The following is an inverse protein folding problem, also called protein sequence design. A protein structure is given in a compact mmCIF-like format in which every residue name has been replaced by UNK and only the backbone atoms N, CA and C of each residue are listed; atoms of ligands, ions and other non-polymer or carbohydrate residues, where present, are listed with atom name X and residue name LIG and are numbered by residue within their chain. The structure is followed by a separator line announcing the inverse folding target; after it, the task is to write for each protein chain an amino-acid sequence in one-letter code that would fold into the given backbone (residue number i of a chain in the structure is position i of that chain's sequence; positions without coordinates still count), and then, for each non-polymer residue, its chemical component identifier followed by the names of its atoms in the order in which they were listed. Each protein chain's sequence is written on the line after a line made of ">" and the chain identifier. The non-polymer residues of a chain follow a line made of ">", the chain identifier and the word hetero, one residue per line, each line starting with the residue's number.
data_IF_223876706310
#
_entry.id   IF_223876706310
#
_cell.length_a   1.000
_cell.length_b   1.000
_cell.length_c   1.000
_cell.angle_alpha   90.00
_cell.angle_beta   90.00
_cell.angle_gamma   90.00
#
_symmetry.space_group_name_H-M   'P 1'
#
loop_
_entity.id
_entity.type
_entity.pdbx_description
1 polymer ?
#
# COMPACT_ATOMS: atom_id res chain seq x y z
N UNK A 1 -2.66 -2.35 59.73
CA UNK A 1 -1.80 -2.10 58.58
C UNK A 1 -3.12 -2.99 57.38
N UNK A 2 -3.60 -1.89 56.77
CA UNK A 2 -4.56 -2.70 55.58
C UNK A 2 -4.75 -0.95 54.90
N UNK A 3 -4.46 0.54 54.89
CA UNK A 3 -4.34 1.61 54.00
C UNK A 3 -3.62 1.45 53.19
N UNK A 4 -2.79 0.79 53.12
CA UNK A 4 -1.23 1.14 52.03
C UNK A 4 -1.74 0.29 51.12
N UNK A 5 -2.39 -0.89 50.53
CA UNK A 5 -2.63 -1.84 49.53
C UNK A 5 -3.33 -1.37 48.23
N UNK A 6 -4.22 -0.38 48.62
CA UNK A 6 -5.04 0.31 47.70
C UNK A 6 -4.90 1.25 46.65
N UNK A 7 -3.72 1.95 46.42
CA UNK A 7 -2.74 2.72 45.89
C UNK A 7 -2.18 1.97 44.78
N UNK A 8 -1.68 0.88 44.55
CA UNK A 8 -1.28 -0.38 43.62
C UNK A 8 -1.85 -0.81 42.76
N UNK A 9 -3.45 -0.67 42.99
CA UNK A 9 -4.35 -1.26 41.71
C UNK A 9 -4.98 -0.24 40.71
N UNK A 10 -4.37 1.10 41.31
CA UNK A 10 -4.95 2.45 40.75
C UNK A 10 -4.16 2.99 39.26
N UNK A 11 -2.92 1.57 39.11
CA UNK A 11 -1.77 1.94 38.33
C UNK A 11 -1.74 1.23 37.23
N UNK A 12 -2.00 0.31 36.80
CA UNK A 12 -2.65 -0.99 35.98
C UNK A 12 -3.42 -0.37 35.09
N UNK A 13 -4.21 1.19 35.01
CA UNK A 13 -5.28 1.34 33.96
C UNK A 13 -4.21 2.63 32.96
N UNK A 14 -3.00 2.07 33.24
CA UNK A 14 -2.17 2.87 32.25
C UNK A 14 -2.39 2.20 30.75
N UNK A 15 -3.63 3.12 30.15
CA UNK A 15 -3.49 3.41 28.70
C UNK A 15 -2.66 1.74 27.92
N UNK A 16 -3.57 1.31 27.75
CA UNK A 16 -3.28 0.18 26.41
C UNK A 16 -3.63 1.05 25.23
N UNK A 17 -2.19 1.30 24.74
CA UNK A 17 -1.93 2.33 23.27
C UNK A 17 -2.74 1.10 22.86
N UNK A 18 -4.34 1.35 22.18
CA UNK A 18 -5.52 0.51 21.31
C UNK A 18 -4.07 1.16 20.22
N UNK A 19 -3.21 0.46 19.63
CA UNK A 19 -2.33 0.54 18.64
C UNK A 19 -3.48 0.08 16.72
N UNK A 20 -4.48 1.46 17.06
CA UNK A 20 -4.83 1.33 15.82
C UNK A 20 -3.55 1.61 14.82
N UNK A 21 -3.21 0.99 13.95
CA UNK A 21 -1.98 0.97 13.08
C UNK A 21 -3.06 1.90 11.91
N UNK A 22 -3.16 3.26 12.29
CA UNK A 22 -3.85 4.05 11.01
C UNK A 22 -2.78 4.26 10.10
N UNK A 23 -2.97 3.34 9.13
CA UNK A 23 -2.30 3.46 7.67
C UNK A 23 -2.10 5.41 7.21
N UNK A 24 -1.74 5.80 8.03
CA UNK A 24 -1.55 6.78 6.91
C UNK A 24 -1.77 6.90 5.51
N UNK A 25 -3.22 7.26 4.74
CA UNK A 25 -3.19 7.33 3.14
C UNK A 25 -2.10 8.24 3.09
N UNK A 26 -0.93 7.86 2.35
CA UNK A 26 -0.37 8.75 1.57
C UNK A 26 -1.23 8.90 0.54
N UNK A 27 -1.94 10.42 0.83
CA UNK A 27 -2.43 11.28 0.14
C UNK A 27 -1.74 11.56 -1.33
N UNK A 28 -2.26 11.05 -2.38
CA UNK A 28 -1.46 11.86 -3.80
C UNK A 28 -1.59 13.24 -4.07
N UNK A 29 -0.83 14.30 -3.78
CA UNK A 29 -0.92 15.45 -4.06
C UNK A 29 -2.37 15.45 -4.85
N UNK A 30 -2.93 16.59 -4.00
CA UNK A 30 -4.34 17.04 -5.14
C UNK A 30 -3.93 17.28 -6.46
N UNK A 31 -2.63 18.10 -7.18
CA UNK A 31 -2.55 18.73 -8.21
C UNK A 31 -2.22 17.50 -9.08
N UNK A 32 -2.32 15.94 -8.99
CA UNK A 32 -1.59 14.81 -9.76
C UNK A 32 -3.38 14.86 -10.46
N UNK A 33 -3.26 14.41 -11.95
CA UNK A 33 -3.85 14.35 -13.01
C UNK A 33 -4.17 12.52 -12.60
N UNK A 34 -5.53 12.32 -12.14
CA UNK A 34 -5.99 10.67 -11.89
C UNK A 34 -5.92 9.82 -13.39
N UNK A 35 -5.98 8.82 -13.11
CA UNK A 35 -5.74 7.56 -14.44
C UNK A 35 -7.04 7.82 -14.84
N UNK A 36 -7.13 8.18 -16.38
CA UNK A 36 -8.70 7.81 -17.29
C UNK A 36 -9.25 6.69 -16.92
N UNK A 37 -10.42 6.58 -16.53
CA UNK A 37 -11.72 5.57 -16.36
C UNK A 37 -10.83 4.37 -15.30
N UNK A 38 -9.63 4.64 -14.27
CA UNK A 38 -8.87 3.86 -13.87
C UNK A 38 -8.13 2.64 -14.23
N UNK A 39 -8.03 3.21 -15.43
CA UNK A 39 -7.02 2.09 -15.70
C UNK A 39 -5.26 2.69 -15.79
N UNK A 40 -4.47 1.86 -15.00
CA UNK A 40 -3.06 2.20 -14.84
C UNK A 40 -2.62 1.35 -16.29
N UNK A 41 -2.11 1.71 -17.25
CA UNK A 41 -1.31 1.07 -18.40
C UNK A 41 0.19 1.32 -17.48
N UNK A 42 0.81 -0.15 -17.93
CA UNK A 42 2.10 -0.58 -17.44
C UNK A 42 2.73 -1.18 -18.48
N UNK A 43 4.04 -0.96 -18.51
CA UNK A 43 4.79 -2.31 -18.90
C UNK A 43 6.33 -2.82 -18.44
N UNK A 44 7.03 -3.92 -18.65
CA UNK A 44 7.96 -4.18 -17.96
C UNK A 44 9.36 -3.73 -18.61
N UNK A 45 10.41 -2.83 -18.03
CA UNK A 45 11.42 -2.35 -18.61
C UNK A 45 12.35 -3.00 -17.74
N UNK A 46 13.61 -3.03 -18.91
CA UNK A 46 15.34 -3.72 -18.48
C UNK A 46 14.94 -5.25 -18.70
N UNK A 47 16.06 -5.63 -18.13
CA UNK A 47 16.28 -7.20 -18.50
C UNK A 47 16.99 -8.03 -17.28
N UNK A 48 15.16 -8.43 -16.13
CA UNK A 48 15.96 -8.63 -14.53
C UNK A 48 17.05 -9.99 -14.31
N UNK A 49 17.75 -9.63 -13.61
CA UNK A 49 18.62 -10.86 -12.83
C UNK A 49 17.54 -12.25 -12.49
N UNK A 50 16.75 -11.53 -11.60
CA UNK A 50 15.54 -12.90 -11.21
C UNK A 50 14.07 -11.84 -11.36
N UNK A 51 13.12 -13.06 -12.10
CA UNK A 51 11.82 -12.72 -12.82
C UNK A 51 10.69 -12.36 -10.82
N UNK A 52 10.72 -11.43 -11.33
CA UNK A 52 9.63 -10.90 -10.02
C UNK A 52 8.37 -10.30 -10.52
N UNK A 53 8.39 -10.34 -11.81
CA UNK A 53 6.85 -10.10 -13.14
C UNK A 53 6.10 -10.82 -12.56
N UNK A 54 6.00 -12.58 -12.32
CA UNK A 54 4.77 -13.20 -11.22
C UNK A 54 4.37 -12.36 -9.95
N UNK A 55 5.13 -12.02 -8.75
CA UNK A 55 4.88 -11.30 -7.83
C UNK A 55 4.00 -10.06 -8.24
N UNK A 56 4.66 -9.45 -9.23
CA UNK A 56 4.01 -8.33 -9.61
C UNK A 56 2.64 -8.16 -9.72
N UNK A 57 2.73 -9.25 -11.25
CA UNK A 57 1.30 -9.87 -11.42
C UNK A 57 0.20 -10.03 -10.58
N UNK A 58 0.83 -10.68 -9.28
CA UNK A 58 -0.33 -11.02 -8.51
C UNK A 58 -0.74 -10.07 -7.52
N UNK A 59 0.36 -8.88 -7.50
CA UNK A 59 -0.42 -7.94 -6.94
C UNK A 59 -1.26 -6.66 -7.03
N UNK A 60 -1.08 -6.39 -8.82
CA UNK A 60 -2.26 -6.33 -9.61
C UNK A 60 -3.36 -6.87 -9.76
N UNK A 61 -3.33 -8.32 -9.46
CA UNK A 61 -4.89 -8.97 -9.56
C UNK A 61 -5.50 -8.61 -8.02
N UNK A 62 -4.47 -8.59 -6.98
CA UNK A 62 -4.83 -8.27 -5.52
C UNK A 62 -6.31 -6.84 -5.59
N UNK A 63 -5.00 -5.80 -6.67
CA UNK A 63 -6.00 -4.08 -6.16
C UNK A 63 -7.18 -4.68 -7.03
N UNK A 64 -7.12 -4.58 -8.38
CA UNK A 64 -8.04 -5.33 -9.21
C UNK A 64 -9.47 -5.41 -9.19
N UNK A 65 -9.38 -6.82 -8.06
CA UNK A 65 -10.25 -7.39 -7.69
C UNK A 65 -11.21 -7.06 -6.67
N UNK A 66 -10.48 -5.44 -5.62
CA UNK A 66 -10.96 -4.77 -4.75
C UNK A 66 -10.71 -3.11 -4.77
N UNK A 67 -11.33 -3.08 -6.32
CA UNK A 67 -10.96 -1.76 -6.58
C UNK A 67 -11.60 -1.98 -8.01
N UNK A 68 -11.72 -0.32 -8.24
CA UNK A 68 -12.06 0.19 -9.36
C UNK A 68 -11.30 0.56 -10.48
N UNK A 69 -9.81 -0.04 -10.36
CA UNK A 69 -8.67 0.21 -10.61
C UNK A 69 -8.50 -0.82 -11.99
N UNK A 70 -7.92 -0.86 -12.91
CA UNK A 70 -7.76 -1.81 -13.56
C UNK A 70 -5.85 -1.89 -14.47
N UNK A 71 -5.53 -2.72 -14.79
CA UNK A 71 -4.09 -2.50 -15.13
C UNK A 71 -3.80 -3.39 -16.16
N UNK A 72 -3.45 -2.50 -17.65
CA UNK A 72 -3.57 -3.24 -18.56
C UNK A 72 -1.88 -2.77 -19.26
N UNK A 73 -1.18 -3.97 -19.60
CA UNK A 73 0.17 -3.66 -20.32
C UNK A 73 -0.04 -3.00 -21.55
N UNK A 74 0.08 -2.12 -21.73
CA UNK A 74 0.62 -1.41 -22.94
C UNK A 74 1.47 -0.24 -22.59
N UNK A 75 2.97 -0.74 -23.52
CA UNK A 75 3.98 0.21 -23.61
C UNK A 75 4.11 1.18 -24.49
N UNK A 76 3.01 1.49 -25.36
CA UNK A 76 2.72 2.54 -26.30
C UNK A 76 1.83 3.38 -25.69
N UNK A 77 0.98 3.54 -24.35
CA UNK A 77 0.18 4.51 -23.81
C UNK A 77 0.82 5.78 -23.55
N UNK A 78 0.30 6.64 -23.94
CA UNK A 78 0.66 8.17 -23.64
C UNK A 78 0.85 8.54 -22.17
N UNK A 79 -0.21 7.95 -20.78
CA UNK A 79 0.55 7.58 -19.49
C UNK A 79 0.55 5.95 -19.30
N UNK A 80 1.44 5.99 -18.57
CA UNK A 80 1.97 4.58 -18.14
C UNK A 80 2.77 4.48 -17.13
N UNK A 81 3.07 3.50 -16.74
CA UNK A 81 4.11 3.14 -15.48
C UNK A 81 5.21 2.30 -16.69
N UNK A 82 6.48 2.68 -16.55
CA UNK A 82 7.41 1.54 -16.39
C UNK A 82 7.69 0.90 -14.93
N UNK A 83 7.54 -0.59 -15.32
CA UNK A 83 8.33 -1.11 -14.38
C UNK A 83 9.84 -1.66 -14.29
N UNK A 84 10.33 -1.19 -13.87
CA UNK A 84 12.23 -1.21 -13.86
C UNK A 84 12.31 -2.79 -13.55
N UNK A 85 12.86 -3.36 -14.05
CA UNK A 85 13.30 -4.60 -13.49
C UNK A 85 14.60 -4.78 -13.42
N UNK A 86 15.38 -4.08 -13.47
CA UNK A 86 16.82 -4.07 -13.27
C UNK A 86 17.04 -3.75 -12.06
N UNK A 87 17.56 -4.35 -10.90
CA UNK A 87 17.97 -3.90 -9.76
C UNK A 87 19.20 -3.16 -9.21
#
# INVERSE_FOLDING_TARGET
>A
MKILLLLFLASWAIAHPTGENHRDKRQAARLSTKWTNGQVNYYFGGTPFRDRRPMILNQMNYIQNRTCIKFVENKDAYQRIKIDLNE
#
